data_IF_088600696919
#
_entry.id   IF_088600696919
#
_cell.length_a   1.000
_cell.length_b   1.000
_cell.length_c   1.000
_cell.angle_alpha   90.00
_cell.angle_beta   90.00
_cell.angle_gamma   90.00
#
_symmetry.space_group_name_H-M   'P 1'
#
loop_
_entity.id
_entity.type
_entity.pdbx_description
1 polymer ?
#
# COMPACT_ATOMS: atom_id res chain seq x y z
N UNK A 1 -13.42 25.59 4.71
CA UNK A 1 -13.02 24.46 5.91
C UNK A 1 -12.82 23.23 5.26
N UNK A 2 -12.06 22.09 5.06
CA UNK A 2 -12.11 21.08 4.80
C UNK A 2 -12.53 20.36 6.17
N UNK A 3 -13.25 18.98 6.50
CA UNK A 3 -13.41 18.98 8.15
C UNK A 3 -11.65 18.04 8.05
N UNK A 4 -11.43 18.26 9.45
CA UNK A 4 -10.38 17.22 10.57
C UNK A 4 -10.58 15.60 9.87
N UNK A 5 -9.33 15.12 9.09
CA UNK A 5 -9.24 13.99 8.61
C UNK A 5 -10.46 12.83 9.68
N UNK A 6 -11.09 12.24 8.70
CA UNK A 6 -12.46 11.07 8.78
C UNK A 6 -11.66 9.96 10.02
N UNK A 7 -10.34 9.92 9.67
CA UNK A 7 -10.20 8.71 10.45
C UNK A 7 -9.53 8.78 12.23
N UNK A 8 -9.37 9.57 12.69
CA UNK A 8 -8.96 9.65 14.02
C UNK A 8 -9.45 9.13 15.21
N UNK A 9 -10.99 8.39 15.07
CA UNK A 9 -11.43 8.36 15.99
C UNK A 9 -11.50 6.87 15.86
N UNK A 10 -11.16 5.82 14.63
CA UNK A 10 -10.76 4.28 14.46
C UNK A 10 -8.99 4.11 14.06
N UNK A 11 -8.50 4.64 14.44
CA UNK A 11 -7.16 4.81 14.01
C UNK A 11 -6.48 3.53 14.69
N UNK A 12 -6.76 3.37 16.07
CA UNK A 12 -6.49 1.58 16.91
C UNK A 12 -7.08 0.51 16.33
N UNK A 13 -8.13 0.54 16.00
CA UNK A 13 -8.51 -0.73 14.99
C UNK A 13 -7.92 -1.03 14.32
N UNK A 14 -7.41 0.13 13.05
CA UNK A 14 -6.98 -0.43 11.84
C UNK A 14 -5.57 -0.44 12.01
N UNK A 15 -4.63 -0.46 13.20
CA UNK A 15 -3.19 -0.54 13.04
C UNK A 15 -2.76 -2.06 13.31
N UNK A 16 -2.03 -2.71 12.42
CA UNK A 16 -1.34 -4.20 11.83
C UNK A 16 -1.83 -5.36 13.36
N UNK A 17 -1.40 -4.40 13.98
CA UNK A 17 -1.46 -5.34 15.79
C UNK A 17 -2.72 -5.75 15.64
N UNK A 18 -3.92 -4.86 15.80
CA UNK A 18 -5.33 -5.72 15.58
C UNK A 18 -5.76 -5.57 15.00
N UNK A 19 -5.13 -5.96 13.56
CA UNK A 19 -5.90 -6.89 12.45
C UNK A 19 -5.24 -7.97 12.37
N UNK A 20 -4.13 -9.04 13.36
CA UNK A 20 -3.62 -10.09 13.65
C UNK A 20 -2.80 -10.03 12.62
N UNK A 21 -2.16 -8.91 11.79
CA UNK A 21 -1.02 -9.29 10.88
C UNK A 21 0.24 -9.44 11.71
N UNK A 22 0.74 -10.54 11.54
CA UNK A 22 1.89 -10.91 11.85
C UNK A 22 2.90 -10.91 11.11
N UNK A 23 3.22 -10.06 9.67
CA UNK A 23 4.35 -9.67 9.19
C UNK A 23 4.28 -8.55 9.09
N UNK A 24 5.51 -8.04 8.63
CA UNK A 24 6.18 -6.37 8.86
C UNK A 24 5.53 -5.10 7.82
N UNK A 25 4.77 -4.81 8.39
CA UNK A 25 3.61 -3.97 7.95
C UNK A 25 4.27 -3.09 6.99
N UNK A 26 3.75 -2.37 5.34
CA UNK A 26 3.98 -1.85 4.80
C UNK A 26 3.97 -0.65 4.92
N UNK A 27 5.21 0.42 5.19
CA UNK A 27 5.09 1.70 5.98
C UNK A 27 4.77 2.18 4.38
N UNK A 28 2.94 2.70 4.69
CA UNK A 28 2.59 3.42 3.62
C UNK A 28 2.34 5.25 4.40
N UNK A 29 1.72 6.14 3.66
CA UNK A 29 1.36 7.09 3.84
C UNK A 29 -0.20 6.84 4.51
N UNK A 30 0.14 7.43 5.62
CA UNK A 30 -1.02 7.25 6.87
C UNK A 30 -2.38 8.28 6.20
N UNK A 31 -2.25 9.51 5.68
CA UNK A 31 -3.13 9.72 5.08
C UNK A 31 -3.15 10.31 4.09
N UNK A 32 -3.62 10.69 3.02
CA UNK A 32 -3.55 11.60 1.70
C UNK A 32 -3.54 12.76 2.43
N UNK A 33 -2.50 13.55 1.86
CA UNK A 33 -3.32 15.08 1.88
C UNK A 33 -4.37 15.67 1.40
N UNK A 34 -5.08 16.50 1.95
CA UNK A 34 -6.08 17.69 1.42
C UNK A 34 -5.18 17.47 -0.39
N UNK A 35 -6.20 17.58 -1.27
CA UNK A 35 -5.74 17.57 -2.80
C UNK A 35 -6.24 19.26 -2.78
N UNK A 36 -5.62 20.36 -3.44
CA UNK A 36 -5.66 21.21 -4.08
C UNK A 36 -6.12 21.37 -5.11
N UNK A 37 -6.80 22.14 -6.38
CA UNK A 37 -6.59 22.20 -7.79
C UNK A 37 -7.92 21.33 -8.09
N UNK A 38 -7.27 20.88 -9.54
CA UNK A 38 -8.50 19.99 -10.48
C UNK A 38 -7.48 18.62 -11.07
N UNK A 39 -8.41 17.71 -11.33
CA UNK A 39 -7.44 16.73 -11.89
C UNK A 39 -7.75 16.57 -13.29
N UNK A 40 -6.13 16.59 -13.89
CA UNK A 40 -5.88 16.49 -15.00
C UNK A 40 -5.55 14.77 -15.83
N UNK A 41 -6.20 14.82 -16.77
CA UNK A 41 -6.17 13.28 -17.60
C UNK A 41 -4.06 12.93 -17.83
N UNK A 42 -3.93 11.86 -17.72
CA UNK A 42 -3.09 11.04 -17.30
C UNK A 42 -2.83 10.51 -18.16
N UNK A 43 -3.68 9.70 -18.85
CA UNK A 43 -3.77 8.71 -19.97
C UNK A 43 -5.23 8.69 -21.08
N UNK A 44 -4.72 8.21 -22.04
CA UNK A 44 -5.57 8.38 -23.28
C UNK A 44 -7.05 7.84 -23.47
N UNK A 45 -7.89 7.55 -24.01
CA UNK A 45 -9.12 6.93 -24.37
C UNK A 45 -8.92 5.57 -23.78
N UNK A 46 -7.72 5.20 -24.07
CA UNK A 46 -7.35 3.30 -24.38
C UNK A 46 -6.68 2.83 -23.05
N UNK A 47 -6.58 3.91 -22.35
CA UNK A 47 -6.02 3.34 -20.60
C UNK A 47 -4.20 3.31 -20.74
N UNK A 48 -3.92 4.11 -21.65
CA UNK A 48 -2.32 3.92 -21.99
C UNK A 48 -2.16 5.57 -21.40
N UNK A 49 -0.97 5.62 -20.47
CA UNK A 49 -0.64 6.89 -19.94
C UNK A 49 0.23 7.50 -20.66
N UNK A 50 -0.30 8.80 -20.75
CA UNK A 50 0.82 9.81 -21.64
C UNK A 50 1.70 9.86 -21.49
N UNK A 51 3.19 10.05 -22.99
CA UNK A 51 4.22 10.04 -22.79
C UNK A 51 5.29 10.61 -22.22
N UNK A 52 4.40 11.70 -21.38
CA UNK A 52 5.12 12.89 -20.84
C UNK A 52 4.85 12.41 -19.10
N UNK A 53 4.43 11.28 -18.72
CA UNK A 53 4.11 11.03 -17.42
C UNK A 53 4.86 9.87 -17.21
N UNK A 54 5.35 10.45 -15.87
CA UNK A 54 6.63 10.03 -15.62
C UNK A 54 5.98 8.19 -15.00
N UNK A 55 6.70 7.04 -15.31
CA UNK A 55 6.54 5.99 -14.74
C UNK A 55 7.61 4.67 -14.08
N UNK A 56 6.83 4.40 -13.05
CA UNK A 56 7.66 3.64 -12.18
C UNK A 56 8.25 2.20 -13.34
N UNK A 57 9.29 2.07 -12.89
CA UNK A 57 9.93 0.54 -13.71
C UNK A 57 9.76 -0.55 -13.55
N UNK A 58 8.38 -0.60 -11.86
CA UNK A 58 8.51 -1.91 -11.71
C UNK A 58 6.95 -2.11 -12.41
N UNK A 59 6.84 -3.31 -13.15
CA UNK A 59 6.27 -4.12 -14.18
C UNK A 59 5.63 -4.82 -12.56
N UNK A 60 4.17 -4.94 -13.69
CA UNK A 60 2.81 -5.85 -12.90
C UNK A 60 3.07 -7.00 -12.32
N UNK A 61 4.24 -7.46 -12.78
CA UNK A 61 4.99 -9.07 -12.40
C UNK A 61 6.21 -9.01 -11.15
N UNK A 62 6.11 -8.02 -10.66
CA UNK A 62 6.93 -8.35 -9.85
C UNK A 62 6.17 -9.08 -8.70
N UNK A 63 6.10 -10.62 -8.54
CA UNK A 63 5.52 -11.43 -7.29
C UNK A 63 7.36 -11.24 -6.36
N UNK A 64 7.40 -11.09 -4.83
CA UNK A 64 8.60 -12.10 -4.62
C UNK A 64 8.56 -13.29 -4.23
N UNK A 65 9.11 -14.20 -5.67
CA UNK A 65 9.12 -15.95 -5.41
C UNK A 65 9.58 -15.87 -3.94
N UNK A 66 8.02 -16.26 -3.14
CA UNK A 66 8.36 -16.85 -1.79
C UNK A 66 9.47 -17.12 -0.91
N UNK A 67 9.39 -15.90 0.42
CA UNK A 67 10.07 -16.10 1.45
C UNK A 67 9.98 -17.45 2.36
N UNK A 68 9.21 -18.59 1.94
CA UNK A 68 8.59 -19.47 3.01
C UNK A 68 9.93 -21.24 2.66
N UNK A 69 11.21 -20.48 2.61
CA UNK A 69 12.17 -21.80 3.02
C UNK A 69 12.84 -21.75 4.38
N UNK A 70 12.25 -20.87 5.32
CA UNK A 70 12.47 -21.38 6.95
C UNK A 70 11.55 -22.36 7.07
N UNK A 71 11.30 -23.80 7.72
CA UNK A 71 11.06 -23.94 8.63
C UNK A 71 10.50 -23.62 9.61
N UNK A 72 9.41 -23.41 10.25
CA UNK A 72 9.08 -22.74 11.74
C UNK A 72 9.98 -23.87 12.91
N UNK A 73 10.50 -23.04 14.34
CA UNK A 73 11.25 -23.50 15.15
C UNK A 73 10.59 -24.55 16.04
N UNK A 74 9.19 -24.83 15.78
CA UNK A 74 8.63 -26.18 16.39
C UNK A 74 8.87 -27.17 16.16
N UNK A 75 9.20 -27.29 14.50
CA UNK A 75 9.77 -28.80 14.03
C UNK A 75 11.13 -29.53 14.42
N UNK A 76 11.78 -28.88 15.55
CA UNK A 76 13.07 -29.45 15.73
C UNK A 76 12.42 -30.37 17.39
N UNK A 77 11.70 -30.56 18.06
CA UNK A 77 11.34 -31.52 18.96
C UNK A 77 10.63 -33.10 18.36
N UNK A 78 11.68 -33.40 18.49
CA UNK A 78 11.70 -35.19 18.14
C UNK A 78 12.55 -35.65 19.35
#
# INVERSE_FOLDING_TARGET
PFPPALSLQYEDAFVARNLQNWTLPKLCKQHPSAREGYTQFVANERGHLLPLVPRSKVTSLSLPLFPFLHPPPWSLRS
#
